data_IF_192298049797
#
_entry.id   IF_192298049797
#
_cell.length_a   1.000
_cell.length_b   1.000
_cell.length_c   1.000
_cell.angle_alpha   90.00
_cell.angle_beta   90.00
_cell.angle_gamma   90.00
#
_symmetry.space_group_name_H-M   'P 1'
#
loop_
_entity.id
_entity.type
_entity.pdbx_description
1 polymer ?
#
# COMPACT_ATOMS: atom_id res chain seq x y z
N UNK A 1 4.08 -19.34 -10.70
CA UNK A 1 3.60 -18.25 -9.44
C UNK A 1 3.73 -16.65 -9.81
N UNK A 2 2.92 -16.07 -9.41
CA UNK A 2 2.72 -14.38 -10.32
C UNK A 2 3.68 -13.72 -9.02
N UNK A 3 4.64 -13.01 -9.68
CA UNK A 3 5.10 -11.75 -8.53
C UNK A 3 4.91 -10.74 -8.68
N UNK A 4 3.66 -10.34 -7.57
CA UNK A 4 3.07 -9.22 -7.40
C UNK A 4 3.73 -7.95 -7.13
N UNK A 5 3.79 -6.85 -7.91
CA UNK A 5 4.32 -5.82 -7.28
C UNK A 5 3.17 -4.59 -7.38
N UNK A 6 3.79 -3.52 -6.55
CA UNK A 6 2.85 -2.58 -5.86
C UNK A 6 4.29 -1.19 -6.69
N UNK A 7 3.70 -0.30 -7.13
CA UNK A 7 4.45 0.91 -7.71
C UNK A 7 4.40 2.15 -6.87
N UNK A 8 5.13 2.10 -5.95
CA UNK A 8 5.28 3.73 -5.00
C UNK A 8 6.01 4.62 -5.31
N UNK A 9 4.89 6.07 -5.95
CA UNK A 9 5.70 7.03 -6.10
C UNK A 9 5.64 8.42 -5.48
N UNK A 10 6.57 9.06 -5.45
CA UNK A 10 6.90 10.06 -4.70
C UNK A 10 7.15 11.29 -5.90
N UNK A 11 5.69 12.34 -5.66
CA UNK A 11 5.49 13.05 -6.98
C UNK A 11 4.79 14.45 -6.37
N UNK A 12 4.53 15.06 -7.21
CA UNK A 12 4.08 16.76 -7.27
C UNK A 12 1.94 16.25 -7.65
N UNK A 13 1.70 17.20 -7.12
CA UNK A 13 0.05 17.04 -7.89
C UNK A 13 0.04 16.66 -9.49
N UNK A 14 0.91 17.40 -10.34
CA UNK A 14 0.93 17.39 -11.43
C UNK A 14 0.98 15.99 -11.82
N UNK A 15 2.18 15.45 -11.17
CA UNK A 15 2.46 13.77 -11.61
C UNK A 15 0.91 12.71 -11.13
N UNK A 16 0.46 13.22 -10.37
CA UNK A 16 -1.36 12.94 -9.79
C UNK A 16 -2.33 12.89 -11.06
N UNK A 17 -2.05 14.14 -11.37
CA UNK A 17 -3.16 14.62 -12.67
C UNK A 17 -2.76 13.77 -13.78
N UNK A 18 -1.54 13.50 -14.48
CA UNK A 18 -1.03 12.67 -15.42
C UNK A 18 -1.76 11.38 -15.47
N UNK A 19 -1.44 10.21 -14.15
CA UNK A 19 -1.52 9.34 -13.86
C UNK A 19 -3.32 9.21 -13.43
N UNK A 20 -4.01 10.10 -13.51
CA UNK A 20 -5.49 10.13 -13.10
C UNK A 20 -5.88 9.91 -14.70
N UNK A 21 -5.66 10.96 -15.68
CA UNK A 21 -5.86 10.86 -17.00
C UNK A 21 -5.33 9.79 -17.87
N UNK A 22 -4.17 8.95 -17.37
CA UNK A 22 -3.80 7.46 -18.09
C UNK A 22 -5.37 6.31 -17.12
N UNK A 23 -4.93 6.98 -16.12
CA UNK A 23 -6.35 5.54 -15.95
C UNK A 23 -7.68 6.63 -16.41
N UNK A 24 -7.95 7.11 -16.75
CA UNK A 24 -9.21 7.66 -17.07
C UNK A 24 -9.31 6.82 -18.47
N UNK A 25 -7.80 7.36 -19.78
CA UNK A 25 -7.75 6.73 -20.74
C UNK A 25 -7.96 4.97 -20.78
N UNK A 26 -7.49 4.77 -19.91
CA UNK A 26 -7.66 3.14 -19.61
C UNK A 26 -8.79 2.20 -19.29
N UNK A 27 -9.34 2.92 -18.50
CA UNK A 27 -10.98 2.79 -18.49
C UNK A 27 -11.72 2.51 -19.12
N UNK A 28 -11.69 4.13 -20.04
CA UNK A 28 -12.18 4.32 -21.79
C UNK A 28 -12.42 3.30 -22.64
N UNK A 29 -11.03 2.42 -22.72
CA UNK A 29 -10.19 1.95 -23.52
C UNK A 29 -11.24 0.07 -22.99
N UNK A 30 -11.93 0.21 -21.84
CA UNK A 30 -12.27 -1.01 -21.46
C UNK A 30 -11.66 -2.08 -20.38
N UNK A 31 -10.51 -1.30 -20.57
CA UNK A 31 -9.04 -2.06 -19.10
C UNK A 31 -9.82 -1.65 -18.05
N UNK A 32 -9.71 -1.99 -17.11
CA UNK A 32 -9.41 -1.96 -15.53
C UNK A 32 -8.25 -1.04 -15.07
N UNK A 33 -8.52 0.03 -14.21
CA UNK A 33 -7.82 1.02 -13.92
C UNK A 33 -6.87 0.37 -13.31
N UNK A 34 -5.04 0.55 -13.12
CA UNK A 34 -4.40 -0.24 -12.52
C UNK A 34 -4.13 0.39 -10.82
N UNK A 35 -4.52 -0.69 -10.15
CA UNK A 35 -4.49 -0.82 -8.67
C UNK A 35 -2.95 -0.54 -8.38
N UNK A 36 -1.98 -0.96 -9.06
CA UNK A 36 -0.77 -1.39 -8.48
C UNK A 36 0.21 0.03 -8.58
N UNK A 37 -0.98 1.35 -8.25
CA UNK A 37 0.36 2.44 -8.07
C UNK A 37 -0.12 2.92 -7.34
N UNK A 38 0.53 3.66 -5.97
CA UNK A 38 0.12 4.50 -5.08
C UNK A 38 1.37 5.98 -5.26
N UNK A 39 0.71 7.12 -5.01
CA UNK A 39 1.60 8.37 -5.45
C UNK A 39 1.37 9.10 -3.74
N UNK A 40 2.78 9.25 -3.04
CA UNK A 40 3.07 10.55 -1.97
C UNK A 40 3.07 11.55 -2.59
N UNK A 41 2.85 12.77 -1.70
CA UNK A 41 3.09 13.83 -2.65
C UNK A 41 3.90 14.52 -1.81
N UNK A 42 4.44 13.71 -1.01
CA UNK A 42 6.13 14.02 -0.28
C UNK A 42 7.29 13.12 0.00
N UNK A 43 8.43 12.98 -0.41
CA UNK A 43 9.18 12.13 0.45
C UNK A 43 8.95 11.63 2.10
N UNK A 44 8.66 13.10 2.87
CA UNK A 44 8.05 12.66 3.91
C UNK A 44 6.99 11.79 4.52
N UNK A 45 5.86 11.93 3.83
CA UNK A 45 4.70 10.82 3.58
C UNK A 45 5.32 9.46 3.51
N UNK A 46 6.12 9.77 2.29
CA UNK A 46 6.54 7.84 2.21
C UNK A 46 7.12 7.20 2.67
N UNK A 47 8.04 8.29 3.23
CA UNK A 47 9.16 7.48 4.41
C UNK A 47 8.10 7.33 5.84
N UNK A 48 7.29 7.57 6.05
CA UNK A 48 6.04 7.38 7.13
C UNK A 48 5.30 6.52 6.98
N UNK A 49 4.92 6.44 5.79
CA UNK A 49 4.42 5.35 5.10
C UNK A 49 5.17 3.81 5.56
N UNK A 50 6.25 4.11 4.87
CA UNK A 50 7.25 2.98 4.69
C UNK A 50 8.24 3.03 5.46
N UNK A 51 7.53 3.38 7.31
CA UNK A 51 8.58 3.36 8.55
C UNK A 51 9.19 1.69 8.63
N UNK A 52 10.48 1.37 8.99
CA UNK A 52 10.57 -0.23 9.29
C UNK A 52 9.65 -0.73 9.96
N UNK A 53 8.84 -0.42 11.00
CA UNK A 53 7.20 -1.09 11.82
C UNK A 53 6.50 -1.32 11.15
N UNK A 54 5.99 -0.91 10.20
CA UNK A 54 5.46 -0.70 9.24
C UNK A 54 5.52 -1.86 8.22
N UNK A 55 6.81 -1.71 8.09
CA UNK A 55 7.31 -3.15 6.90
C UNK A 55 7.28 -4.60 7.28
N UNK A 56 7.64 -4.03 8.88
CA UNK A 56 7.53 -5.49 9.57
C UNK A 56 5.93 -5.75 9.80
N UNK A 57 5.29 -5.15 10.04
CA UNK A 57 4.06 -4.94 9.84
C UNK A 57 3.36 -5.84 8.69
N UNK A 58 3.50 -5.47 7.41
CA UNK A 58 3.02 -5.87 5.85
C UNK A 58 4.07 -7.03 5.79
N UNK A 59 5.36 -7.34 6.06
CA UNK A 59 5.77 -8.76 6.12
C UNK A 59 5.55 -9.63 6.93
N UNK A 60 4.85 -9.58 8.22
CA UNK A 60 3.99 -10.71 8.53
C UNK A 60 3.20 -10.95 7.94
N UNK A 61 2.57 -10.06 7.90
CA UNK A 61 1.27 -10.27 6.90
C UNK A 61 1.18 -10.69 5.71
N UNK A 62 1.82 -10.52 5.02
CA UNK A 62 2.17 -11.56 3.83
C UNK A 62 2.37 -12.53 3.96
N UNK A 63 2.98 -13.06 4.94
CA UNK A 63 3.96 -14.33 5.51
C UNK A 63 2.62 -15.08 5.78
N UNK A 64 1.96 -14.53 6.79
CA UNK A 64 1.09 -15.10 7.38
C UNK A 64 -0.39 -15.37 7.00
N UNK A 65 -0.59 -14.40 5.68
CA UNK A 65 -2.03 -15.15 5.08
C UNK A 65 -2.97 -13.78 6.02
N UNK A 66 -4.34 -13.71 5.34
CA UNK A 66 -5.02 -12.90 5.62
C UNK A 66 -5.38 -12.98 7.13
N UNK A 67 -5.89 -12.07 8.40
CA UNK A 67 -6.49 -12.11 9.20
C UNK A 67 -7.17 -10.64 9.88
N UNK A 68 -7.59 -10.99 10.93
CA UNK A 68 -8.17 -10.13 11.69
C UNK A 68 -7.07 -8.88 12.08
N UNK A 69 -7.17 -7.76 12.61
CA UNK A 69 -6.30 -6.75 12.91
C UNK A 69 -6.34 -7.45 14.29
N UNK A 70 -7.03 -7.56 14.75
CA UNK A 70 -6.64 -8.27 16.76
C UNK A 70 -5.66 -8.99 16.71
N UNK A 71 -6.05 -10.07 15.61
CA UNK A 71 -4.87 -11.32 15.78
C UNK A 71 -3.55 -10.41 15.12
N UNK A 72 -3.71 -10.18 14.41
CA UNK A 72 -2.43 -9.08 13.76
C UNK A 72 -1.94 -8.76 14.74
N UNK A 73 -2.32 -7.51 15.47
CA UNK A 73 -1.96 -7.34 17.00
C UNK A 73 -0.81 -8.41 17.79
N UNK A 74 -1.71 -8.82 17.95
CA UNK A 74 -1.53 -10.32 19.20
C UNK A 74 -0.19 -11.06 18.90
N UNK A 75 0.03 -11.36 17.48
CA UNK A 75 1.21 -11.93 16.84
C UNK A 75 2.49 -11.51 16.72
N UNK A 76 1.93 -9.73 16.59
CA UNK A 76 3.35 -8.95 16.70
C UNK A 76 3.50 -8.40 17.90
N UNK A 77 2.58 -8.48 19.17
CA UNK A 77 2.67 -8.50 20.27
C UNK A 77 2.88 -6.76 20.30
N UNK A 78 1.74 -6.25 19.80
CA UNK A 78 1.51 -4.81 19.60
C UNK A 78 0.33 -4.35 20.40
N UNK A 79 0.22 -3.31 20.90
CA UNK A 79 -0.77 -2.42 20.93
C UNK A 79 -1.99 -2.73 19.69
N UNK A 80 -3.34 -3.24 19.98
CA UNK A 80 -4.68 -2.96 19.30
C UNK A 80 -4.84 -1.51 18.39
N UNK A 81 -4.52 -0.87 19.32
CA UNK A 81 -4.95 0.56 18.62
C UNK A 81 -3.93 1.33 17.61
N UNK A 82 -2.87 0.88 17.92
CA UNK A 82 -1.18 1.12 17.23
C UNK A 82 -1.42 0.47 16.00
N UNK A 83 -1.92 -0.67 16.44
CA UNK A 83 -2.03 -1.70 14.80
C UNK A 83 -3.04 -1.42 14.01
N UNK A 84 -3.90 -1.13 14.83
CA UNK A 84 -5.47 -0.91 14.26
C UNK A 84 -5.00 0.31 12.92
N UNK A 85 -4.75 1.88 13.86
CA UNK A 85 -4.35 2.94 13.10
C UNK A 85 -3.20 2.75 11.99
N UNK A 86 -2.29 2.24 11.79
CA UNK A 86 -1.45 1.78 11.03
C UNK A 86 -1.98 0.99 9.66
N UNK A 87 -2.73 -0.29 10.07
CA UNK A 87 -3.43 -0.82 8.78
C UNK A 87 -4.76 -0.20 8.39
N UNK A 88 -5.59 0.86 9.13
CA UNK A 88 -5.86 1.91 8.15
C UNK A 88 -5.15 2.83 7.36
N UNK A 89 -3.99 3.34 7.93
CA UNK A 89 -3.36 4.31 7.25
C UNK A 89 -2.75 3.62 5.90
N UNK A 90 -1.98 2.30 5.89
CA UNK A 90 -1.80 1.30 4.51
C UNK A 90 -3.44 0.56 3.97
N UNK A 91 -4.33 0.49 4.66
CA UNK A 91 -5.29 0.35 3.77
C UNK A 91 -6.12 1.53 2.71
N UNK A 92 -5.76 2.66 2.98
CA UNK A 92 -6.17 4.13 2.51
C UNK A 92 -5.29 4.11 1.30
N UNK A 93 -4.02 3.76 1.70
CA UNK A 93 -3.15 3.70 0.45
C UNK A 93 -3.06 2.44 -0.61
N UNK A 94 -3.98 1.61 -0.51
CA UNK A 94 -3.31 0.53 -0.86
C UNK A 94 -2.55 -0.65 -0.98
N UNK A 95 -1.96 -0.64 0.06
CA UNK A 95 -0.83 -1.47 0.25
C UNK A 95 -1.09 -2.70 1.21
N UNK A 96 -2.16 -2.40 2.14
CA UNK A 96 -3.46 -3.04 2.58
C UNK A 96 -4.50 -3.01 1.92
N UNK A 97 -5.17 -4.75 1.89
CA UNK A 97 -6.93 -4.79 1.45
C UNK A 97 -7.08 -5.41 2.29
N UNK A 98 -8.57 -4.62 2.26
CA UNK A 98 -9.63 -5.36 3.47
C UNK A 98 -10.20 -6.56 2.77
N UNK A 99 -11.00 -7.50 3.06
CA UNK A 99 -11.31 -9.00 3.24
C UNK A 99 -12.59 -8.98 3.68
N UNK A 100 -13.33 -9.94 3.22
CA UNK A 100 -14.31 -10.16 4.34
C UNK A 100 -14.22 -10.57 5.10
N UNK A 101 -14.77 -10.64 6.61
CA UNK A 101 -15.21 -11.10 7.77
C UNK A 101 -14.11 -10.67 8.68
N UNK A 102 -14.19 -8.83 8.12
CA UNK A 102 -13.44 -8.05 9.20
C UNK A 102 -11.58 -8.74 8.97
N UNK A 103 -11.29 -9.32 7.87
CA UNK A 103 -9.71 -9.74 7.97
C UNK A 103 -9.14 -7.99 6.84
N UNK A 104 -7.89 -8.73 7.10
CA UNK A 104 -6.64 -7.66 6.72
C UNK A 104 -6.05 -8.36 5.53
N UNK A 105 -5.07 -8.06 5.00
CA UNK A 105 -4.37 -8.81 3.49
C UNK A 105 -2.85 -7.82 2.69
N UNK A 106 -1.72 -8.32 2.63
CA UNK A 106 -1.22 -8.24 1.62
C UNK A 106 -1.25 -8.62 0.52
N UNK A 107 -1.32 -8.26 -0.92
CA UNK A 107 -1.40 -8.71 -1.91
C UNK A 107 0.01 -8.78 -2.86
N UNK A 108 0.50 -8.22 -1.89
CA UNK A 108 1.90 -7.84 -2.77
C UNK A 108 3.39 -8.51 -2.98
N UNK A 109 3.96 -8.58 -3.34
CA UNK A 109 5.42 -9.37 -3.06
C UNK A 109 6.55 -8.63 -3.24
N UNK A 110 6.13 -7.53 -3.21
CA UNK A 110 7.46 -6.43 -3.71
C UNK A 110 6.98 -4.75 -3.81
N UNK A 111 7.29 -4.15 -3.16
CA UNK A 111 7.05 -2.83 -3.39
C UNK A 111 8.42 -1.92 -4.00
N UNK A 112 8.08 -1.25 -4.87
CA UNK A 112 8.79 -0.62 -5.67
C UNK A 112 8.98 0.45 -5.70
N UNK A 113 9.63 1.61 -5.28
CA UNK A 113 10.03 2.86 -5.68
C UNK A 113 10.70 3.37 -6.80
N UNK A 114 10.81 4.90 -7.23
CA UNK A 114 11.78 5.17 -8.22
C UNK A 114 11.92 6.46 -7.55
N UNK A 115 13.46 7.21 -7.10
CA UNK A 115 13.31 8.48 -6.33
C UNK A 115 13.79 8.97 -7.63
N UNK A 116 14.10 10.34 -7.95
CA UNK A 116 14.51 10.82 -9.26
C UNK A 116 15.66 12.24 -8.63
N UNK A 117 17.05 11.60 -8.63
CA UNK A 117 18.22 12.61 -8.04
C UNK A 117 18.31 13.73 -8.83
N UNK A 118 17.53 13.20 -10.28
CA UNK A 118 17.88 14.88 -11.40
C UNK A 118 17.26 15.96 -11.36
N UNK A 119 15.97 15.66 -10.40
CA UNK A 119 14.84 16.66 -10.34
C UNK A 119 14.88 17.73 -9.32
#
# INVERSE_FOLDING_TARGET
MTDAAINLHVGSLDDMGARFVEAWRTAERGRKPARDHVTFLSLAAFMAAMSPRRLELMRHLRRAGSMSVRRLAGELGRDYKSVHREVAMLTATGLIERRAADEVAVDWDRAVTELDLAA
#
